data_IF_387915044800
#
_entry.id   IF_387915044800
#
_cell.length_a   1.000
_cell.length_b   1.000
_cell.length_c   1.000
_cell.angle_alpha   90.00
_cell.angle_beta   90.00
_cell.angle_gamma   90.00
#
_symmetry.space_group_name_H-M   'P 1'
#
loop_
_entity.id
_entity.type
_entity.pdbx_description
1 polymer ?
#
# COMPACT_ATOMS: atom_id res chain seq x y z
N UNK A 1 27.25 -4.49 21.53
CA UNK A 1 26.62 -4.03 20.51
C UNK A 1 25.29 -3.33 20.08
N UNK A 2 25.00 -2.21 19.61
CA UNK A 2 23.80 -2.46 19.47
C UNK A 2 23.20 -3.56 18.06
N UNK A 3 21.86 -4.16 18.02
CA UNK A 3 21.11 -4.84 17.52
C UNK A 3 20.25 -3.93 16.34
N UNK A 4 20.38 -4.13 15.41
CA UNK A 4 19.15 -3.79 13.97
C UNK A 4 18.55 -4.84 13.35
N UNK A 5 19.43 -5.80 13.15
CA UNK A 5 18.56 -6.88 12.35
C UNK A 5 16.96 -6.90 12.44
N UNK A 6 16.47 -6.84 13.74
CA UNK A 6 14.97 -7.11 14.03
C UNK A 6 14.13 -5.63 13.32
N UNK A 7 15.00 -4.73 13.07
CA UNK A 7 14.62 -3.35 12.12
C UNK A 7 14.90 -3.60 10.61
N UNK A 8 15.09 -4.55 10.27
CA UNK A 8 16.12 -5.17 9.11
C UNK A 8 14.62 -6.29 8.26
N UNK A 9 14.30 -6.57 9.18
CA UNK A 9 13.51 -8.03 9.22
C UNK A 9 11.89 -8.04 8.71
N UNK A 10 11.73 -6.46 10.05
CA UNK A 10 10.40 -5.76 9.55
C UNK A 10 10.15 -4.88 8.29
N UNK A 11 11.14 -4.66 7.58
CA UNK A 11 10.98 -3.93 6.66
C UNK A 11 11.11 -4.95 5.18
N UNK A 12 11.60 -6.13 5.07
CA UNK A 12 11.59 -7.53 4.46
C UNK A 12 10.19 -7.99 4.44
N UNK A 13 8.81 -7.66 6.25
CA UNK A 13 7.86 -7.43 5.90
C UNK A 13 6.95 -6.52 5.09
N UNK A 14 8.08 -5.60 5.56
CA UNK A 14 7.10 -4.53 4.47
C UNK A 14 6.90 -4.54 2.81
N UNK A 15 8.10 -5.22 2.44
CA UNK A 15 8.22 -5.58 1.08
C UNK A 15 7.14 -6.57 0.75
N UNK A 16 7.14 -8.04 1.54
CA UNK A 16 6.50 -8.56 1.32
C UNK A 16 4.64 -8.21 1.28
N UNK A 17 4.60 -7.70 1.91
CA UNK A 17 3.15 -7.12 1.88
C UNK A 17 3.04 -6.07 1.00
N UNK A 18 3.75 -5.43 0.14
CA UNK A 18 3.70 -4.63 -0.91
C UNK A 18 3.51 -5.71 -2.27
N UNK A 19 3.83 -6.94 -2.26
CA UNK A 19 4.21 -7.55 -3.24
C UNK A 19 2.82 -8.27 -3.30
N UNK A 20 2.13 -8.81 -2.17
CA UNK A 20 0.93 -9.13 -1.69
C UNK A 20 -0.49 -8.19 -2.25
N UNK A 21 0.31 -6.74 -2.05
CA UNK A 21 -1.37 -5.95 -2.41
C UNK A 21 -1.44 -5.39 -3.96
N UNK A 22 0.36 -5.91 -4.71
CA UNK A 22 0.62 -5.73 -6.16
C UNK A 22 -0.67 -6.83 -6.71
N UNK A 23 -0.42 -8.15 -6.36
CA UNK A 23 -1.23 -9.12 -6.70
C UNK A 23 -2.35 -9.26 -6.58
N UNK A 24 -3.22 -8.96 -5.21
CA UNK A 24 -4.56 -8.76 -4.47
C UNK A 24 -5.00 -7.36 -4.85
N UNK A 25 -4.40 -6.46 -5.51
CA UNK A 25 -4.85 -4.90 -5.88
C UNK A 25 -6.74 -5.47 -6.45
N UNK A 26 -7.40 -6.21 -6.79
CA UNK A 26 -8.55 -6.89 -6.89
C UNK A 26 -8.93 -6.49 -6.27
N UNK A 27 -8.76 -7.46 -4.81
CA UNK A 27 -10.11 -8.08 -4.36
C UNK A 27 -10.05 -6.80 -2.96
N UNK A 28 -10.47 -5.77 -2.79
CA UNK A 28 -10.66 -4.45 -2.14
C UNK A 28 -10.29 -5.07 -0.78
N UNK A 29 -10.76 -6.02 0.01
CA UNK A 29 -10.63 -5.83 1.49
C UNK A 29 -8.81 -6.75 1.53
N UNK A 30 -8.78 -7.38 1.07
CA UNK A 30 -7.24 -7.85 0.63
C UNK A 30 -6.02 -6.87 0.70
N UNK A 31 -6.39 -6.14 -0.23
CA UNK A 31 -5.41 -5.09 -0.75
C UNK A 31 -5.33 -3.93 0.43
N UNK A 32 -6.59 -3.80 1.07
CA UNK A 32 -6.56 -3.04 2.21
C UNK A 32 -5.58 -3.15 3.55
N UNK A 33 -6.23 -4.73 3.71
CA UNK A 33 -5.15 -5.49 4.85
C UNK A 33 -3.45 -5.79 4.14
N UNK A 34 -3.42 -5.96 3.05
CA UNK A 34 -1.38 -5.76 2.76
C UNK A 34 -1.38 -4.38 3.01
N UNK A 35 -2.18 -3.35 2.65
CA UNK A 35 -1.24 -1.82 2.77
C UNK A 35 -1.44 -2.28 4.13
N UNK A 36 -2.50 -2.04 4.63
CA UNK A 36 -2.67 -1.66 6.38
C UNK A 36 -1.48 -2.25 6.77
N UNK A 37 -0.95 -3.48 6.66
CA UNK A 37 0.26 -4.17 7.21
C UNK A 37 1.54 -3.98 6.39
N UNK A 38 1.68 -3.37 5.57
CA UNK A 38 2.62 -2.55 5.26
C UNK A 38 3.18 -1.40 5.78
N UNK A 39 2.23 -0.61 5.90
CA UNK A 39 2.22 0.63 6.39
C UNK A 39 3.08 0.82 8.16
N UNK A 40 2.49 -0.54 8.62
CA UNK A 40 2.58 -0.78 10.33
C UNK A 40 4.30 -1.45 10.02
N UNK A 41 4.62 -2.28 9.26
CA UNK A 41 6.13 -2.78 9.10
C UNK A 41 6.86 -1.99 8.80
N UNK A 42 6.55 -1.23 7.99
CA UNK A 42 7.61 0.12 7.58
C UNK A 42 7.87 1.12 8.36
N UNK A 43 6.57 1.27 9.69
CA UNK A 43 7.22 2.00 10.93
C UNK A 43 7.87 0.49 11.97
N UNK A 44 7.12 -0.17 12.11
CA UNK A 44 7.99 -0.80 12.83
C UNK A 44 9.30 -1.54 12.62
N UNK A 45 9.84 -1.48 11.36
CA UNK A 45 11.55 -1.35 10.70
C UNK A 45 12.16 0.03 11.24
N UNK A 46 11.82 1.00 11.77
CA UNK A 46 12.35 2.62 12.85
C UNK A 46 12.24 1.88 13.66
N UNK A 47 11.10 1.79 14.46
CA UNK A 47 10.88 1.43 15.50
C UNK A 47 11.95 0.62 16.51
N UNK A 48 12.38 -0.50 15.54
CA UNK A 48 13.20 -1.45 15.59
C UNK A 48 14.64 -0.92 16.01
N UNK A 49 15.16 -0.29 14.85
CA UNK A 49 15.98 0.64 15.03
C UNK A 49 16.50 0.72 16.66
N UNK A 50 15.71 2.01 16.40
CA UNK A 50 15.86 2.97 17.38
C UNK A 50 16.03 1.77 18.97
N UNK A 51 15.07 0.92 19.08
CA UNK A 51 14.92 -0.05 20.03
C UNK A 51 16.67 -0.60 19.95
N UNK A 52 17.04 -0.71 18.92
CA UNK A 52 18.36 -1.52 19.10
C UNK A 52 19.21 -1.00 19.97
N UNK A 53 19.29 0.49 19.92
CA UNK A 53 20.39 1.58 20.83
C UNK A 53 19.80 2.37 22.18
N UNK A 54 18.58 1.68 22.41
CA UNK A 54 17.90 2.04 24.12
C UNK A 54 18.98 1.70 25.09
N UNK A 55 20.00 0.50 24.95
CA UNK A 55 20.91 0.57 26.14
C UNK A 55 22.17 1.41 25.94
N UNK A 56 22.26 2.09 24.67
CA UNK A 56 23.64 3.28 24.37
C UNK A 56 23.66 4.70 24.82
N UNK A 57 21.99 5.02 24.91
CA UNK A 57 22.24 5.99 25.72
C UNK A 57 23.02 6.89 26.75
N UNK A 58 23.86 8.10 26.29
CA UNK A 58 24.70 8.69 27.38
C UNK A 58 25.69 7.91 26.84
N UNK A 59 26.32 6.96 25.76
CA UNK A 59 27.16 6.75 25.60
C UNK A 59 27.80 7.36 24.08
N UNK A 60 29.14 7.63 23.76
CA UNK A 60 29.39 8.18 22.58
C UNK A 60 28.99 7.65 20.78
N UNK A 61 28.55 6.56 20.53
CA UNK A 61 27.82 5.51 19.99
C UNK A 61 26.27 6.29 19.62
N UNK A 62 26.12 6.14 20.99
CA UNK A 62 24.22 6.69 21.27
C UNK A 62 24.34 8.19 20.66
N UNK A 63 25.42 9.07 21.17
CA UNK A 63 25.20 10.05 21.17
C UNK A 63 25.40 10.76 19.05
N UNK A 64 26.06 10.01 18.40
CA UNK A 64 26.16 9.79 17.22
C UNK A 64 24.94 9.27 16.68
N UNK A 65 24.53 8.12 17.35
CA UNK A 65 23.48 7.67 16.61
C UNK A 65 22.11 8.56 16.44
N UNK A 66 22.02 9.49 18.01
CA UNK A 66 20.45 10.68 18.28
C UNK A 66 21.25 11.86 17.23
N UNK A 67 22.33 12.00 17.12
CA UNK A 67 22.44 13.10 15.80
C UNK A 67 21.84 12.62 14.30
N UNK A 68 22.74 11.28 13.18
CA UNK A 68 21.68 10.92 12.83
C UNK A 68 20.24 10.66 12.68
N UNK A 69 19.37 10.08 13.77
CA UNK A 69 18.48 10.03 13.55
C UNK A 69 17.41 11.36 13.85
N UNK A 70 18.01 12.51 14.49
CA UNK A 70 17.56 13.67 14.51
C UNK A 70 17.80 14.50 12.97
N UNK A 71 18.59 14.26 12.36
CA UNK A 71 18.80 14.39 10.72
C UNK A 71 17.53 13.65 10.14
N UNK A 72 17.06 11.98 10.25
CA UNK A 72 16.56 11.45 9.42
C UNK A 72 15.18 11.99 9.70
N UNK A 73 14.80 12.09 11.15
CA UNK A 73 13.41 12.45 11.76
C UNK A 73 13.12 13.64 11.28
N UNK A 74 14.06 14.47 11.03
CA UNK A 74 13.90 16.18 10.38
C UNK A 74 13.56 16.07 9.07
N UNK A 75 13.82 15.12 7.66
CA UNK A 75 13.79 14.28 6.95
C UNK A 75 11.99 13.81 6.61
N UNK A 76 11.67 12.63 7.44
CA UNK A 76 10.35 12.40 8.01
C UNK A 76 9.70 13.79 7.61
N UNK A 77 9.35 14.59 8.55
CA UNK A 77 8.48 15.33 8.89
C UNK A 77 8.63 15.96 8.15
N UNK A 78 9.69 16.98 7.19
CA UNK A 78 9.17 17.73 6.20
C UNK A 78 8.82 17.47 4.34
N UNK A 79 9.52 15.84 4.41
CA UNK A 79 9.04 15.56 3.31
C UNK A 79 7.71 15.06 2.88
N UNK A 80 7.08 14.96 1.66
CA UNK A 80 5.50 14.85 1.67
C UNK A 80 5.06 13.45 1.64
N UNK A 81 5.71 12.88 1.00
CA UNK A 81 5.67 11.07 0.91
C UNK A 81 5.82 10.47 2.26
N UNK A 82 6.86 10.84 3.45
CA UNK A 82 7.06 10.23 4.25
C UNK A 82 6.46 10.49 5.14
N UNK A 83 5.78 11.91 5.51
CA UNK A 83 4.54 12.55 5.99
C UNK A 83 3.31 11.72 5.58
N UNK A 84 2.66 11.37 4.51
CA UNK A 84 1.96 11.30 3.64
C UNK A 84 1.86 9.32 4.40
N UNK A 85 2.59 8.84 4.64
CA UNK A 85 3.06 7.47 4.79
C UNK A 85 2.25 7.44 6.29
N UNK A 86 2.97 8.26 7.11
CA UNK A 86 3.23 8.17 8.39
C UNK A 86 1.56 8.45 9.13
N UNK A 87 1.01 9.76 8.31
CA UNK A 87 -0.56 9.92 8.59
C UNK A 87 -1.49 8.59 8.19
N UNK A 88 -1.07 8.10 7.07
CA UNK A 88 -2.07 6.97 6.47
C UNK A 88 -1.56 5.62 7.52
N UNK A 89 -0.63 5.72 8.11
CA UNK A 89 -0.43 4.84 9.66
C UNK A 89 -1.31 4.84 10.62
N UNK A 90 -1.78 5.96 11.15
CA UNK A 90 -2.01 6.62 12.26
C UNK A 90 -3.49 6.06 11.67
N UNK A 91 -4.33 6.72 10.38
CA UNK A 91 -5.48 6.47 10.17
C UNK A 91 -6.10 4.60 10.47
N UNK A 92 -5.09 4.29 9.77
CA UNK A 92 -4.71 2.55 9.65
C UNK A 92 -5.19 1.87 11.45
N UNK A 93 -3.89 2.46 12.20
CA UNK A 93 -3.71 2.09 13.55
C UNK A 93 -4.97 2.44 14.55
N UNK A 94 -5.62 3.47 14.44
CA UNK A 94 -6.66 4.09 14.78
C UNK A 94 -8.18 3.92 14.37
N UNK A 95 -7.78 2.50 13.47
CA UNK A 95 -9.55 2.35 12.69
C UNK A 95 -10.07 3.07 12.17
N UNK A 96 -9.79 4.21 11.30
CA UNK A 96 -10.56 5.50 10.98
C UNK A 96 -11.11 4.98 9.36
N UNK A 97 -10.41 3.85 9.30
CA UNK A 97 -10.63 3.15 7.57
C UNK A 97 -9.46 3.88 6.46
N UNK A 98 -8.59 3.28 6.01
CA UNK A 98 -8.01 3.48 4.62
C UNK A 98 -8.81 3.35 3.55
N UNK A 99 -9.02 4.30 2.78
CA UNK A 99 -9.82 4.25 1.78
C UNK A 99 -8.93 4.13 0.23
N UNK A 100 -9.08 3.22 -0.13
CA UNK A 100 -8.63 3.45 -2.18
C UNK A 100 -9.43 4.34 -2.61
N UNK A 101 -8.99 4.74 -3.76
CA UNK A 101 -10.31 5.11 -5.10
C UNK A 101 -10.23 4.26 -6.57
N UNK A 102 -10.92 3.73 -7.25
CA UNK A 102 -10.68 3.00 -8.11
C UNK A 102 -10.35 3.90 -9.14
N UNK A 103 -9.58 3.64 -10.64
CA UNK A 103 -9.74 4.21 -11.16
C UNK A 103 -9.57 3.16 -12.98
N UNK A 104 -10.36 3.16 -13.58
CA UNK A 104 -10.13 2.88 -15.52
C UNK A 104 -8.56 3.03 -15.85
N UNK A 105 -7.93 2.02 -15.97
CA UNK A 105 -6.54 2.25 -17.05
C UNK A 105 -7.41 2.89 -18.17
N UNK A 106 -8.26 1.89 -19.17
CA UNK A 106 -8.63 2.50 -20.37
C UNK A 106 -10.32 2.50 -20.50
N UNK A 107 -10.15 2.96 -21.52
CA UNK A 107 -11.80 3.47 -21.83
C UNK A 107 -12.35 2.24 -22.51
N UNK A 108 -11.04 1.56 -23.19
CA UNK A 108 -11.55 0.42 -24.05
C UNK A 108 -12.09 -0.62 -22.98
N UNK A 109 -13.49 -1.87 -23.34
CA UNK A 109 -13.82 -3.04 -22.67
C UNK A 109 -12.55 -3.88 -22.46
N UNK A 110 -12.21 -4.88 -21.00
CA UNK A 110 -10.98 -5.56 -21.37
C UNK A 110 -11.67 -6.77 -21.62
N UNK A 111 -13.37 -6.86 -21.73
CA UNK A 111 -14.12 -8.00 -22.03
C UNK A 111 -15.48 -7.68 -21.58
N UNK A 112 -16.52 -8.86 -21.25
CA UNK A 112 -18.04 -8.68 -21.10
C UNK A 112 -17.72 -10.14 -20.31
N UNK A 113 -18.81 -9.48 -19.39
CA UNK A 113 -19.63 -10.61 -18.36
C UNK A 113 -21.13 -10.52 -18.48
N UNK A 114 -21.72 -11.66 -17.47
CA UNK A 114 -22.99 -11.72 -18.10
C UNK A 114 -23.54 -11.38 -16.41
N UNK A 115 -24.29 -9.96 -16.28
CA UNK A 115 -25.39 -9.94 -14.94
C UNK A 115 -26.46 -10.48 -15.13
N UNK A 116 -26.79 -11.04 -14.48
CA UNK A 116 -28.65 -11.28 -14.28
C UNK A 116 -29.06 -10.98 -12.55
N UNK A 117 -29.96 -10.37 -12.70
CA UNK A 117 -31.20 -10.14 -11.50
C UNK A 117 -31.47 -11.34 -10.84
N UNK A 118 -31.81 -11.50 -9.11
CA UNK A 118 -31.95 -12.63 -8.45
C UNK A 118 -33.54 -12.52 -8.28
N UNK A 119 -34.05 -13.26 -8.14
CA UNK A 119 -35.72 -12.79 -7.29
C UNK A 119 -35.40 -13.51 -5.63
N UNK A 120 -36.26 -13.34 -5.12
CA UNK A 120 -36.33 -14.26 -3.88
C UNK A 120 -36.45 -15.79 -3.10
N UNK A 121 -36.46 -16.05 -4.66
CA UNK A 121 -36.38 -17.71 -4.40
C UNK A 121 -35.22 -18.11 -5.21
N UNK A 122 -34.08 -17.50 -5.02
CA UNK A 122 -32.60 -17.33 -5.90
C UNK A 122 -32.45 -17.73 -7.73
N UNK A 123 -33.76 -17.28 -8.11
CA UNK A 123 -34.00 -18.10 -9.66
C UNK A 123 -33.54 -16.38 -10.42
N UNK A 124 -32.43 -16.65 -11.23
CA UNK A 124 -32.14 -15.93 -12.36
C UNK A 124 -32.94 -15.25 -13.19
N UNK A 125 -32.96 -14.29 -13.52
CA UNK A 125 -34.23 -13.35 -14.26
C UNK A 125 -32.75 -11.85 -15.19
N UNK A 126 -33.62 -11.67 -15.95
CA UNK A 126 -33.05 -10.32 -17.01
C UNK A 126 -31.63 -10.33 -17.21
N UNK A 127 -31.26 -11.79 -17.82
CA UNK A 127 -29.47 -11.49 -18.30
C UNK A 127 -29.18 -10.54 -19.14
N UNK A 128 -28.04 -9.66 -18.90
CA UNK A 128 -27.58 -8.88 -19.64
C UNK A 128 -26.42 -9.00 -19.43
N UNK A 129 -25.52 -8.85 -20.94
CA UNK A 129 -24.26 -8.70 -20.87
C UNK A 129 -23.81 -7.63 -20.84
N UNK A 130 -22.71 -7.18 -20.04
CA UNK A 130 -21.99 -6.08 -19.83
C UNK A 130 -20.50 -6.01 -19.63
N UNK A 131 -19.99 -4.91 -20.35
CA UNK A 131 -18.64 -4.54 -20.29
C UNK A 131 -17.87 -4.41 -18.81
N UNK A 132 -16.35 -5.00 -19.45
CA UNK A 132 -15.79 -5.23 -18.26
C UNK A 132 -14.18 -4.20 -18.33
N UNK A 133 -13.78 -3.47 -17.74
CA UNK A 133 -12.67 -2.59 -17.81
C UNK A 133 -11.61 -2.68 -17.21
N UNK A 134 -10.38 -2.41 -17.04
CA UNK A 134 -9.08 -2.73 -16.81
C UNK A 134 -9.18 -1.22 -15.46
N UNK A 135 -8.85 -2.23 -14.12
CA UNK A 135 -8.71 -0.56 -13.38
C UNK A 135 -7.39 -1.12 -12.39
N UNK A 136 -7.26 -0.12 -11.97
CA UNK A 136 -6.60 0.24 -10.32
C UNK A 136 -6.73 0.83 -9.54
N UNK A 137 -6.14 0.59 -8.28
CA UNK A 137 -5.85 0.85 -7.02
C UNK A 137 -5.31 2.52 -7.31
N UNK A 138 -6.24 3.71 -6.75
CA UNK A 138 -5.54 4.87 -6.42
C UNK A 138 -5.50 5.09 -5.12
N UNK A 139 -4.35 6.34 -4.43
CA UNK A 139 -4.00 6.71 -3.25
C UNK A 139 -5.26 7.97 -2.84
N UNK A 140 -6.09 7.89 -1.80
CA UNK A 140 -6.76 9.26 -1.67
C UNK A 140 -6.40 9.90 -0.29
N UNK A 141 -7.16 11.25 0.02
CA UNK A 141 -6.47 11.60 0.50
C UNK A 141 -6.86 11.37 1.87
N UNK A 142 -5.53 11.27 2.71
CA UNK A 142 -5.85 10.61 4.39
C UNK A 142 -6.21 11.89 4.95
N UNK A 143 -7.52 11.47 5.63
CA UNK A 143 -8.14 12.65 6.84
C UNK A 143 -7.95 12.40 8.33
N UNK A 144 -7.05 13.08 8.87
CA UNK A 144 -6.21 12.98 10.14
C UNK A 144 -6.87 14.01 11.08
N UNK A 145 -7.42 14.14 12.24
CA UNK A 145 -7.85 14.90 13.25
C UNK A 145 -8.37 16.37 12.12
N UNK A 146 -9.23 15.86 11.36
CA UNK A 146 -9.60 17.35 10.30
C UNK A 146 -8.04 17.89 9.01
N UNK A 147 -6.85 17.47 9.81
CA UNK A 147 -5.88 17.49 8.63
C UNK A 147 -6.26 16.83 7.39
N UNK A 148 -5.88 17.53 6.16
CA UNK A 148 -6.10 16.91 4.74
C UNK A 148 -4.05 16.59 4.31
N UNK A 149 -4.20 15.17 4.50
CA UNK A 149 -2.95 14.78 3.66
C UNK A 149 -3.19 14.26 1.98
N UNK A 150 -2.54 15.05 1.22
CA UNK A 150 -2.68 14.42 -0.51
C UNK A 150 -1.64 13.36 -0.44
N UNK A 151 -1.99 12.80 -1.25
CA UNK A 151 -0.78 11.89 -2.06
C UNK A 151 0.17 13.14 -2.60
N UNK A 152 1.69 12.39 -2.08
CA UNK A 152 2.78 13.30 -2.09
C UNK A 152 2.78 13.77 -4.10
N UNK A 153 3.44 15.01 -3.94
CA UNK A 153 3.83 14.96 -5.67
C UNK A 153 5.30 14.62 -5.54
N UNK A 154 6.16 14.93 -4.98
CA UNK A 154 7.08 14.96 -4.55
C UNK A 154 7.91 14.14 -3.24
N UNK A 155 8.95 13.46 -3.66
CA UNK A 155 9.88 13.06 -2.50
C UNK A 155 11.45 12.94 -2.55
N UNK A 156 12.13 13.82 -1.18
CA UNK A 156 12.97 14.21 -1.18
C UNK A 156 13.46 15.43 -2.34
N UNK A 157 12.57 15.95 -2.71
CA UNK A 157 13.23 17.20 -3.91
C UNK A 157 12.71 16.61 -5.25
N UNK A 158 12.65 15.00 -5.49
CA UNK A 158 12.34 14.59 -6.89
C UNK A 158 10.73 14.49 -6.80
N UNK A 159 10.28 15.19 -8.23
CA UNK A 159 9.20 15.20 -8.84
C UNK A 159 8.44 13.07 -8.90
N UNK A 160 7.55 12.67 -8.54
CA UNK A 160 6.86 11.71 -8.98
C UNK A 160 6.51 11.41 -9.98
N UNK A 161 6.68 10.35 -10.44
CA UNK A 161 6.00 9.93 -11.81
C UNK A 161 4.13 9.79 -11.68
N UNK A 162 3.77 8.85 -10.97
CA UNK A 162 2.43 8.80 -10.42
C UNK A 162 2.19 9.10 -8.83
N UNK A 163 1.82 10.29 -8.51
CA UNK A 163 1.78 10.80 -7.44
C UNK A 163 0.80 9.87 -6.90
N UNK A 164 -0.40 9.35 -7.29
CA UNK A 164 -1.07 8.64 -6.70
C UNK A 164 -1.35 6.74 -6.75
N UNK A 165 -0.20 6.28 -7.12
CA UNK A 165 -0.28 5.43 -7.37
C UNK A 165 0.69 4.48 -5.95
N UNK A 166 0.02 3.85 -5.20
CA UNK A 166 0.43 3.15 -4.02
C UNK A 166 1.53 2.71 -3.92
N UNK A 167 1.58 1.42 -5.52
CA UNK A 167 2.92 0.70 -5.39
C UNK A 167 4.37 1.86 -5.41
N UNK A 168 4.19 2.65 -6.51
CA UNK A 168 5.65 3.93 -6.75
C UNK A 168 5.51 4.42 -5.12
N UNK A 169 4.66 4.58 -4.49
CA UNK A 169 4.72 5.60 -3.09
C UNK A 169 5.73 4.26 -2.00
N UNK A 170 5.13 3.49 -2.13
CA UNK A 170 5.52 1.96 -1.32
C UNK A 170 6.72 2.28 -1.78
N UNK A 171 7.52 2.07 -2.80
CA UNK A 171 8.80 2.21 -3.20
C UNK A 171 9.73 2.87 -3.03
N UNK A 172 9.81 3.92 -3.11
CA UNK A 172 10.50 5.15 -2.54
C UNK A 172 10.13 5.48 -0.98
N UNK A 173 9.01 5.01 -0.42
CA UNK A 173 9.09 4.71 1.19
C UNK A 173 9.90 3.90 1.43
N UNK A 174 9.96 2.65 0.84
CA UNK A 174 10.85 1.36 1.65
C UNK A 174 12.56 1.99 0.96
N UNK A 175 12.63 2.44 -0.16
CA UNK A 175 13.78 3.36 -0.15
C UNK A 175 14.42 4.17 0.59
N UNK A 176 13.67 5.06 1.21
CA UNK A 176 14.24 5.93 2.23
C UNK A 176 14.38 4.98 3.61
N UNK A 177 13.53 3.81 3.81
CA UNK A 177 13.80 3.21 5.31
C UNK A 177 14.59 1.97 5.33
N UNK A 178 15.48 1.72 3.64
CA UNK A 178 16.28 0.55 3.88
C UNK A 178 17.64 1.77 3.55
N UNK A 179 17.53 2.93 3.20
CA UNK A 179 18.91 3.59 3.25
C UNK A 179 19.39 4.13 4.83
N UNK A 180 18.08 4.18 5.91
CA UNK A 180 18.48 4.01 7.14
C UNK A 180 18.69 3.33 7.93
N UNK A 181 18.38 2.19 7.47
CA UNK A 181 19.05 0.90 8.12
C UNK A 181 20.51 0.54 8.17
N UNK A 182 20.77 1.25 6.10
CA UNK A 182 21.94 0.61 5.56
C UNK A 182 22.78 2.04 6.63
N UNK A 183 22.56 2.94 6.21
CA UNK A 183 23.38 4.10 6.88
C UNK A 183 23.96 3.59 8.49
N UNK A 184 22.93 3.35 9.61
CA UNK A 184 22.59 2.60 10.45
C UNK A 184 24.01 1.97 10.34
N UNK A 185 23.39 0.92 9.84
CA UNK A 185 24.26 -0.44 9.96
C UNK A 185 25.74 0.02 9.47
N UNK A 186 25.98 0.89 8.53
CA UNK A 186 27.82 0.63 8.19
C UNK A 186 28.34 1.58 9.43
N UNK A 187 28.12 2.41 10.29
CA UNK A 187 28.19 3.61 11.15
C UNK A 187 28.28 2.55 12.49
N UNK A 188 27.90 2.42 12.94
CA UNK A 188 26.74 1.61 14.15
C UNK A 188 27.98 0.24 14.44
N UNK A 189 26.90 -0.39 13.69
CA UNK A 189 26.53 -2.21 14.08
C UNK A 189 27.37 -3.38 12.86
N UNK A 190 27.64 -2.77 11.68
CA UNK A 190 27.78 -3.80 10.72
C UNK A 190 27.35 -5.66 11.46
N UNK A 191 26.07 -5.54 11.72
CA UNK A 191 25.25 -6.29 12.05
C UNK A 191 24.50 -7.35 10.90
N UNK A 192 24.62 -6.44 9.44
CA UNK A 192 24.02 -7.08 8.65
C UNK A 192 25.52 -7.51 7.41
N UNK A 193 25.50 -8.51 6.91
CA UNK A 193 26.40 -8.58 5.91
C UNK A 193 25.87 -8.01 4.72
N UNK A 194 27.47 -7.31 3.66
CA UNK A 194 26.97 -7.18 2.41
C UNK A 194 26.04 -7.54 1.33
N UNK A 195 26.25 -8.78 1.81
CA UNK A 195 24.94 -9.72 0.75
C UNK A 195 23.69 -9.85 1.41
N UNK A 196 23.66 -9.43 2.68
CA UNK A 196 22.11 -9.00 3.00
C UNK A 196 21.44 -7.74 2.03
N UNK A 197 22.62 -6.79 2.49
CA UNK A 197 22.17 -5.41 1.83
C UNK A 197 22.10 -5.87 0.56
N UNK A 198 22.92 -6.37 -0.06
CA UNK A 198 23.07 -6.14 -1.76
C UNK A 198 21.34 -7.55 -2.02
N UNK A 199 21.10 -8.44 -1.50
CA UNK A 199 20.29 -9.47 -2.02
C UNK A 199 18.71 -8.37 -1.50
N UNK A 200 18.59 -7.65 -0.98
CA UNK A 200 17.26 -6.97 -0.63
C UNK A 200 16.78 -6.56 -1.54
N UNK A 201 17.44 -5.66 -2.51
CA UNK A 201 16.85 -5.11 -4.43
C UNK A 201 16.20 -6.23 -4.53
N UNK A 202 17.34 -7.30 -5.29
CA UNK A 202 17.33 -8.65 -5.58
C UNK A 202 16.40 -9.14 -5.45
N UNK A 203 15.37 -9.57 -4.38
CA UNK A 203 14.72 -10.24 -3.72
C UNK A 203 13.18 -9.65 -3.63
N UNK A 204 13.17 -8.07 -3.49
CA UNK A 204 12.40 -6.88 -4.05
C UNK A 204 11.61 -7.24 -5.34
N UNK A 205 12.55 -7.66 -6.71
CA UNK A 205 11.81 -7.63 -7.52
C UNK A 205 11.28 -6.67 -8.08
N UNK A 206 11.60 -5.59 -8.32
CA UNK A 206 10.56 -4.20 -8.56
C UNK A 206 9.81 -4.28 -9.99
N UNK A 207 10.53 -5.08 -10.76
CA UNK A 207 9.47 -5.20 -11.93
C UNK A 207 8.61 -6.07 -12.65
N UNK A 208 8.61 -7.38 -11.01
CA UNK A 208 7.54 -8.38 -10.62
C UNK A 208 6.54 -7.60 -9.94
N UNK A 209 6.86 -6.42 -9.48
CA UNK A 209 5.54 -6.21 -8.44
C UNK A 209 5.14 -4.97 -9.31
N UNK A 210 5.41 -3.82 -10.02
CA UNK A 210 5.05 -3.48 -11.41
C UNK A 210 3.97 -3.87 -12.11
N UNK A 211 4.41 -5.20 -12.70
CA UNK A 211 3.88 -5.88 -13.29
C UNK A 211 2.55 -6.91 -12.64
N UNK A 212 2.51 -7.25 -11.67
CA UNK A 212 1.61 -7.81 -10.92
C UNK A 212 0.02 -6.55 -10.72
N UNK A 213 1.16 -5.34 -10.18
CA UNK A 213 0.27 -4.19 -9.79
C UNK A 213 -1.06 -3.70 -11.24
N UNK A 214 -0.33 -4.13 -12.50
CA UNK A 214 -1.07 -3.78 -13.74
C UNK A 214 -2.12 -4.56 -13.96
N UNK A 215 -2.50 -5.68 -13.77
CA UNK A 215 -3.73 -6.81 -13.86
C UNK A 215 -5.05 -6.67 -13.72
N UNK A 216 -5.69 -5.66 -13.11
CA UNK A 216 -6.99 -5.78 -12.73
C UNK A 216 -8.30 -5.69 -13.32
N UNK A 217 -9.33 -6.16 -13.37
CA UNK A 217 -10.58 -6.04 -13.98
C UNK A 217 -11.83 -5.52 -13.45
N UNK A 218 -12.95 -4.72 -13.80
CA UNK A 218 -13.89 -4.58 -12.70
C UNK A 218 -15.21 -3.98 -14.16
N UNK A 219 -16.27 -4.52 -13.09
CA UNK A 219 -17.35 -3.27 -14.09
C UNK A 219 -17.38 -2.50 -13.20
N UNK A 220 -17.24 -1.33 -14.41
CA UNK A 220 -17.68 0.08 -13.59
C UNK A 220 -19.03 0.40 -14.44
N UNK A 221 -20.00 1.42 -13.64
CA UNK A 221 -21.02 1.52 -14.19
C UNK A 221 -22.56 0.64 -14.31
N UNK A 222 -23.04 -0.57 -13.31
CA UNK A 222 -23.17 -1.15 -12.93
C UNK A 222 -24.42 -0.17 -11.76
N UNK A 223 -25.56 0.65 -12.22
CA UNK A 223 -26.11 1.16 -10.92
C UNK A 223 -27.67 0.11 -10.76
N UNK A 224 -27.69 -0.03 -9.68
CA UNK A 224 -29.46 -1.41 -9.77
C UNK A 224 -30.01 -0.13 -9.79
N UNK A 225 -30.97 -0.74 -10.40
CA UNK A 225 -32.33 -0.03 -11.25
C UNK A 225 -33.31 0.07 -10.18
N UNK A 226 -33.47 -0.21 -9.05
CA UNK A 226 -33.78 -0.25 -7.16
C UNK A 226 -33.16 -1.15 -6.32
N UNK A 227 -33.12 -0.35 -5.27
CA UNK A 227 -32.73 -0.48 -4.12
C UNK A 227 -33.11 -2.30 -3.79
N UNK A 228 -32.47 -2.59 -2.62
CA UNK A 228 -32.49 -3.88 -2.49
C UNK A 228 -32.98 -4.88 -3.66
N UNK A 229 -32.18 -5.04 -4.90
CA UNK A 229 -32.01 -5.69 -6.06
C UNK A 229 -30.69 -6.76 -5.77
N UNK A 230 -31.25 -8.40 -5.83
CA UNK A 230 -29.84 -8.77 -5.91
C UNK A 230 -29.32 -9.00 -6.95
N UNK A 231 -28.09 -9.11 -7.45
CA UNK A 231 -27.33 -9.65 -9.02
C UNK A 231 -26.19 -10.85 -8.69
N UNK A 232 -26.30 -11.33 -9.61
CA UNK A 232 -25.02 -12.47 -9.71
C UNK A 232 -24.46 -12.15 -10.97
N UNK A 233 -23.68 -12.34 -11.21
CA UNK A 233 -22.49 -12.02 -12.23
C UNK A 233 -22.21 -13.52 -12.61
N UNK A 234 -21.81 -13.79 -13.65
CA UNK A 234 -21.31 -15.10 -14.52
C UNK A 234 -19.69 -14.48 -14.54
N UNK A 235 -18.75 -15.57 -14.23
CA UNK A 235 -17.69 -15.34 -14.12
C UNK A 235 -17.62 -16.16 -15.17
N UNK A 236 -17.48 -15.65 -16.34
CA UNK A 236 -17.31 -16.54 -17.75
C UNK A 236 -15.90 -16.34 -18.52
N UNK A 237 -14.90 -15.58 -18.15
CA UNK A 237 -13.74 -15.57 -18.93
C UNK A 237 -12.54 -15.49 -18.06
N UNK A 238 -12.80 -16.18 -16.63
CA UNK A 238 -11.53 -16.28 -16.15
C UNK A 238 -10.51 -14.88 -15.38
N UNK A 239 -11.79 -14.02 -15.47
CA UNK A 239 -10.88 -13.32 -15.00
C UNK A 239 -11.38 -12.53 -13.22
N UNK A 240 -10.09 -12.16 -12.57
CA UNK A 240 -10.87 -12.35 -10.76
C UNK A 240 -11.50 -11.02 -11.12
N UNK A 241 -12.66 -10.66 -11.34
CA UNK A 241 -14.12 -10.00 -11.32
C UNK A 241 -13.98 -9.53 -9.67
N UNK A 242 -13.69 -8.18 -9.42
CA UNK A 242 -14.20 -7.65 -7.72
C UNK A 242 -15.36 -7.01 -8.03
N UNK A 243 -16.47 -7.56 -7.07
CA UNK A 243 -17.83 -6.82 -7.68
C UNK A 243 -18.02 -5.81 -6.39
N UNK A 244 -18.53 -4.14 -6.86
CA UNK A 244 -18.64 -3.38 -6.13
C UNK A 244 -20.41 -3.69 -5.03
N UNK A 245 -20.29 -4.50 -4.16
CA UNK A 245 -21.96 -4.68 -3.64
C UNK A 245 -22.33 -2.84 -3.40
N UNK A 246 -23.32 -3.09 -3.72
CA UNK A 246 -24.21 -1.82 -3.82
C UNK A 246 -25.66 -1.92 -2.76
N UNK A 247 -24.77 -1.78 -1.59
CA UNK A 247 -25.84 -0.96 -0.35
C UNK A 247 -26.36 0.32 -0.58
N UNK A 248 -26.81 0.37 -1.37
CA UNK A 248 -27.77 1.37 -1.31
C UNK A 248 -28.61 1.70 0.28
N UNK A 249 -27.92 2.61 0.72
CA UNK A 249 -28.85 3.36 1.55
C UNK A 249 -28.91 4.87 1.29
N UNK A 250 -29.69 5.09 0.82
CA UNK A 250 -30.14 6.37 0.57
C UNK A 250 -30.85 7.50 1.87
N UNK A 251 -30.18 8.69 2.93
CA UNK A 251 -30.82 9.34 3.33
C UNK A 251 -31.55 10.61 2.68
#
# INVERSE_FOLDING_TARGET
MPDIKNGFHELQLAVKFIKLFARNSGMEGEAYSNWSHFLIHLQASWDKVEAGFADTSGTDIGNKFNYLRGLKIHQRKKDPLLKYLWESRNMVVHGVGFSFRRAMIDKLPAGYTYLSKINKQGIRYDRRQIPVFKTRLLLNTVINKERKFQPPTHHLGVPMENSLDPIEIAIKGISFYFNYIKDTDVEFTRSLSSQQLSAFWTNFNIAEVITDAGKLYHIVNFQPEKENTEYYVENTNNFPITFIHFQGTIM
#
